data_IF_500918375573
#
_entry.id   IF_500918375573
#
_cell.length_a   1.000
_cell.length_b   1.000
_cell.length_c   1.000
_cell.angle_alpha   90.00
_cell.angle_beta   90.00
_cell.angle_gamma   90.00
#
_symmetry.space_group_name_H-M   'P 1'
#
loop_
_entity.id
_entity.type
_entity.pdbx_description
1 polymer ?
#
# COMPACT_ATOMS: atom_id res chain seq x y z
N UNK A 1 11.86 14.59 -6.52
CA UNK A 1 11.85 15.88 -5.78
C UNK A 1 10.01 15.82 -5.45
N UNK A 2 10.07 16.50 -4.05
CA UNK A 2 8.26 16.55 -3.88
C UNK A 2 7.69 17.45 -4.06
N UNK A 3 7.08 17.86 -5.30
CA UNK A 3 5.82 18.73 -5.76
C UNK A 3 5.85 20.16 -4.90
N UNK A 4 4.74 19.20 -3.90
CA UNK A 4 4.37 20.31 -2.64
C UNK A 4 5.25 21.16 -1.76
N UNK A 5 7.05 20.73 -2.18
CA UNK A 5 7.95 21.44 -1.29
C UNK A 5 8.72 22.43 -1.93
N UNK A 6 8.72 22.38 -3.19
CA UNK A 6 9.70 23.33 -4.24
C UNK A 6 8.51 24.43 -4.72
N UNK A 7 9.35 25.83 -4.68
CA UNK A 7 8.76 26.99 -5.77
C UNK A 7 8.13 26.31 -7.11
N UNK A 8 7.01 26.88 -7.44
CA UNK A 8 6.40 26.52 -8.79
C UNK A 8 7.41 26.60 -9.93
N UNK A 9 8.08 27.38 -9.85
CA UNK A 9 9.72 27.57 -11.28
C UNK A 9 9.83 26.25 -11.09
N UNK A 10 10.32 25.55 -9.99
CA UNK A 10 11.31 24.19 -9.91
C UNK A 10 10.68 23.19 -10.09
N UNK A 11 9.45 23.24 -9.97
CA UNK A 11 8.36 22.16 -10.34
C UNK A 11 8.16 22.45 -11.59
N UNK A 12 7.66 23.41 -12.30
CA UNK A 12 8.16 23.57 -13.63
C UNK A 12 8.70 22.85 -14.61
N UNK A 13 10.24 23.51 -14.06
CA UNK A 13 11.34 22.55 -14.69
C UNK A 13 11.35 20.99 -14.62
N UNK A 14 11.25 21.11 -13.74
CA UNK A 14 10.78 19.59 -14.19
C UNK A 14 10.24 18.31 -14.67
N UNK A 15 8.81 19.56 -14.47
CA UNK A 15 7.56 18.72 -15.69
C UNK A 15 7.62 18.83 -17.07
N UNK A 16 8.73 19.62 -17.45
CA UNK A 16 9.03 20.04 -18.85
C UNK A 16 10.19 18.91 -18.94
N UNK A 17 10.48 18.22 -18.32
CA UNK A 17 11.55 17.24 -18.94
C UNK A 17 10.66 15.45 -18.68
N UNK A 18 9.77 15.42 -18.82
CA UNK A 18 8.61 14.93 -19.01
C UNK A 18 9.18 13.68 -17.56
N UNK A 19 8.79 13.67 -16.42
CA UNK A 19 9.66 13.20 -14.60
C UNK A 19 8.47 11.64 -14.84
N UNK A 20 8.88 10.81 -14.29
CA UNK A 20 7.87 9.87 -13.65
C UNK A 20 7.14 10.40 -12.48
N UNK A 21 6.03 10.32 -12.54
CA UNK A 21 4.72 11.02 -11.30
C UNK A 21 4.84 10.23 -10.16
N UNK A 22 5.44 9.77 -9.30
CA UNK A 22 5.19 8.82 -8.27
C UNK A 22 4.23 9.69 -6.76
N UNK A 23 2.71 8.65 -6.64
CA UNK A 23 2.18 8.92 -6.19
C UNK A 23 1.60 7.24 -5.06
N UNK A 24 1.89 8.24 -3.72
CA UNK A 24 1.27 7.12 -2.46
C UNK A 24 -0.35 6.71 -2.71
N UNK A 25 -0.75 5.67 -2.48
CA UNK A 25 -1.87 5.33 -1.90
C UNK A 25 -2.30 4.55 -1.31
N UNK A 26 -2.61 4.84 -0.51
CA UNK A 26 -2.29 4.12 1.09
C UNK A 26 -4.44 4.35 1.95
N UNK A 27 -4.34 3.86 3.11
CA UNK A 27 -6.00 3.81 3.68
C UNK A 27 -5.39 4.50 5.54
N UNK A 28 -6.53 4.52 6.36
CA UNK A 28 -6.42 4.40 7.91
C UNK A 28 -7.21 3.82 8.20
N UNK A 29 -6.80 2.37 8.83
CA UNK A 29 -7.37 1.63 8.97
C UNK A 29 -6.79 0.86 9.97
N UNK A 30 -7.35 0.04 10.81
CA UNK A 30 -7.07 -0.78 12.00
C UNK A 30 -5.92 -1.85 11.53
N UNK A 31 -5.29 -2.19 12.26
CA UNK A 31 -4.18 -2.87 11.90
C UNK A 31 -3.70 -3.33 13.46
N UNK A 32 -4.90 -4.48 13.93
CA UNK A 32 -4.34 -4.50 15.33
C UNK A 32 -4.34 -3.42 16.38
N UNK A 33 -4.33 -3.68 17.69
CA UNK A 33 -4.21 -3.02 18.49
C UNK A 33 -2.69 -2.11 18.67
N UNK A 34 -1.83 -2.93 18.24
CA UNK A 34 -0.17 -2.51 18.53
C UNK A 34 0.40 -1.57 17.19
N UNK A 35 -0.26 -1.58 16.00
CA UNK A 35 0.24 -0.81 15.00
C UNK A 35 -0.69 0.82 14.71
N UNK A 36 0.13 1.35 13.96
CA UNK A 36 -0.78 2.75 13.78
C UNK A 36 -1.88 2.92 12.70
N UNK A 37 -3.02 3.15 12.96
CA UNK A 37 -4.30 3.56 11.50
C UNK A 37 -3.54 3.89 10.45
N UNK A 38 -2.27 4.47 10.09
CA UNK A 38 -2.09 4.98 9.35
C UNK A 38 -0.89 4.58 8.86
N UNK A 39 -0.52 3.13 8.58
CA UNK A 39 0.41 2.37 8.38
C UNK A 39 0.47 1.83 6.98
N UNK A 40 -0.83 2.08 6.32
CA UNK A 40 -1.04 1.67 4.87
C UNK A 40 -0.36 2.76 4.19
N UNK A 41 -0.11 4.44 5.06
CA UNK A 41 0.09 5.30 4.01
C UNK A 41 1.05 6.03 4.82
N UNK A 42 2.03 5.68 5.37
CA UNK A 42 3.27 6.09 6.27
C UNK A 42 4.68 5.21 5.62
N UNK A 43 4.51 4.00 5.06
CA UNK A 43 4.72 2.97 5.17
C UNK A 43 5.74 3.42 3.55
N UNK A 44 4.17 3.37 2.13
CA UNK A 44 4.80 3.77 1.20
C UNK A 44 5.07 5.25 0.95
N UNK A 45 4.49 5.79 1.94
CA UNK A 45 5.23 7.94 1.83
C UNK A 45 6.75 7.72 2.20
N UNK A 46 6.86 6.83 3.40
CA UNK A 46 8.19 6.68 3.40
C UNK A 46 9.67 6.08 1.93
N UNK A 47 8.65 5.04 1.57
CA UNK A 47 9.52 4.23 0.66
C UNK A 47 9.51 5.92 -0.76
N UNK A 48 8.50 6.67 -1.02
CA UNK A 48 8.62 7.44 -2.20
C UNK A 48 9.57 8.66 -1.33
N UNK A 49 9.26 9.08 -0.30
CA UNK A 49 10.67 10.06 0.34
C UNK A 49 12.00 9.77 -0.26
N UNK A 50 12.53 8.82 0.06
CA UNK A 50 13.84 8.35 0.03
C UNK A 50 14.03 8.33 -2.01
N UNK A 51 13.10 7.59 -2.94
CA UNK A 51 13.03 7.92 -4.22
C UNK A 51 13.01 9.24 -4.21
N UNK A 52 12.57 10.37 -4.12
CA UNK A 52 12.22 11.79 -4.13
C UNK A 52 13.34 12.33 -4.68
N UNK A 53 14.57 11.89 -3.91
CA UNK A 53 15.65 12.68 -4.24
C UNK A 53 16.40 12.51 -5.77
N UNK A 54 15.58 11.68 -6.03
CA UNK A 54 15.89 11.34 -7.35
C UNK A 54 15.47 12.49 -8.45
N UNK A 55 16.04 12.76 -9.73
CA UNK A 55 15.83 14.13 -10.20
C UNK A 55 14.94 14.14 -11.68
N UNK A 56 14.49 12.72 -12.16
CA UNK A 56 13.67 12.19 -13.11
C UNK A 56 12.26 11.44 -11.59
N UNK A 57 12.07 11.81 -10.99
CA UNK A 57 10.99 11.47 -10.18
C UNK A 57 10.56 12.93 -9.77
N UNK A 58 8.83 12.75 -9.76
CA UNK A 58 7.73 13.96 -9.25
C UNK A 58 7.28 13.54 -8.59
N UNK A 59 7.35 13.41 -7.16
CA UNK A 59 6.86 12.98 -5.78
C UNK A 59 5.22 13.78 -5.53
N UNK A 60 4.47 12.97 -5.31
CA UNK A 60 3.06 13.79 -5.24
C UNK A 60 3.19 13.76 -3.46
N UNK A 61 2.00 14.34 -2.85
CA UNK A 61 1.57 14.07 -1.40
C UNK A 61 0.53 12.88 -1.53
N UNK A 62 1.18 11.91 -0.82
CA UNK A 62 0.43 10.69 0.10
C UNK A 62 -1.37 11.21 -0.22
N UNK A 63 -2.20 9.96 -0.67
CA UNK A 63 -3.45 10.03 -0.81
C UNK A 63 -3.52 9.20 0.84
N UNK A 64 -4.00 9.51 1.58
CA UNK A 64 -4.14 8.68 2.55
C UNK A 64 -5.08 7.70 3.26
N UNK A 65 -6.76 8.29 2.17
CA UNK A 65 -7.74 7.68 2.53
C UNK A 65 -7.74 6.65 1.25
N UNK A 66 -8.32 5.13 1.26
CA UNK A 66 -8.96 4.27 0.29
C UNK A 66 -9.96 3.69 0.99
N UNK A 67 -10.20 2.56 0.20
CA UNK A 67 -11.13 1.35 0.18
C UNK A 67 -11.20 0.68 1.43
N UNK A 68 -11.54 0.78 2.22
CA UNK A 68 -11.65 0.12 3.86
C UNK A 68 -13.06 -0.56 3.38
N UNK A 69 -13.63 -0.61 2.51
CA UNK A 69 -15.20 -1.68 3.17
C UNK A 69 -15.02 -2.70 4.03
N UNK A 70 -14.45 -3.66 3.86
CA UNK A 70 -14.10 -4.83 4.11
C UNK A 70 -13.75 -4.47 5.86
N UNK A 71 -13.03 -3.42 6.30
CA UNK A 71 -12.34 -3.90 7.24
C UNK A 71 -13.32 -1.95 8.39
N UNK A 72 -14.29 -1.31 7.54
CA UNK A 72 -14.79 -0.34 8.26
C UNK A 72 -15.50 -0.37 9.42
N UNK A 73 -15.56 -1.48 9.99
CA UNK A 73 -16.91 -1.86 11.08
C UNK A 73 -15.33 -1.36 12.41
N UNK A 74 -13.97 -1.61 12.39
CA UNK A 74 -13.46 -0.92 13.46
C UNK A 74 -12.66 0.27 13.73
N UNK A 75 -12.99 1.02 14.65
CA UNK A 75 -12.88 2.10 15.44
C UNK A 75 -11.38 2.72 14.58
N UNK A 76 -11.57 4.05 14.25
CA UNK A 76 -10.62 5.06 13.57
C UNK A 76 -10.41 4.46 11.75
N UNK A 77 -10.88 3.69 11.61
CA UNK A 77 -11.04 3.17 10.06
C UNK A 77 -11.62 3.79 9.19
N UNK A 78 -11.44 5.10 8.14
CA UNK A 78 -11.68 5.43 7.37
C UNK A 78 -11.84 5.11 6.03
N UNK A 79 -13.40 4.63 5.16
CA UNK A 79 -13.71 4.50 4.15
C UNK A 79 -14.09 5.35 3.52
N UNK A 80 -13.52 5.43 1.98
CA UNK A 80 -13.89 6.49 1.37
C UNK A 80 -14.89 5.47 0.26
N UNK A 81 -14.71 4.22 -0.24
CA UNK A 81 -15.23 3.39 -0.86
C UNK A 81 -14.28 3.24 -2.65
N UNK A 82 -15.26 2.41 -3.52
CA UNK A 82 -14.30 2.14 -4.24
C UNK A 82 -14.04 3.12 -5.61
N UNK A 83 -15.65 3.67 -5.74
CA UNK A 83 -15.77 4.56 -6.88
C UNK A 83 -15.06 6.30 -6.70
N UNK A 84 -15.27 6.41 -5.26
CA UNK A 84 -15.00 7.79 -4.73
C UNK A 84 -13.22 7.78 -5.40
N UNK A 85 -12.52 6.90 -4.54
CA UNK A 85 -10.87 6.43 -4.66
C UNK A 85 -10.49 6.58 -6.49
N UNK A 86 -11.30 6.11 -7.33
CA UNK A 86 -11.20 6.03 -8.67
C UNK A 86 -11.25 7.11 -9.11
N UNK A 87 -12.51 8.05 -8.67
CA UNK A 87 -13.03 9.41 -9.63
C UNK A 87 -11.76 10.00 -8.72
N UNK A 88 -11.12 10.24 -7.33
CA UNK A 88 -9.91 11.45 -7.20
C UNK A 88 -8.81 10.90 -7.61
N UNK A 89 -8.75 9.76 -8.12
CA UNK A 89 -7.11 8.91 -8.74
C UNK A 89 -7.69 9.41 -10.13
N UNK A 90 -8.39 9.26 -11.11
CA UNK A 90 -8.63 10.12 -12.41
C UNK A 90 -8.32 11.63 -12.70
N UNK A 91 -8.80 12.11 -11.60
CA UNK A 91 -8.78 13.54 -11.29
C UNK A 91 -7.05 14.35 -11.78
N UNK A 92 -6.76 13.48 -10.50
CA UNK A 92 -5.35 13.32 -10.42
C UNK A 92 -3.91 13.31 -11.28
N UNK A 93 -4.27 12.03 -12.09
CA UNK A 93 -3.88 11.52 -13.50
C UNK A 93 -4.35 12.65 -14.54
N UNK A 94 -5.49 12.40 -14.96
CA UNK A 94 -6.16 13.64 -16.09
C UNK A 94 -5.17 14.97 -15.44
N UNK A 95 -4.95 15.54 -14.39
CA UNK A 95 -4.21 16.86 -14.96
C UNK A 95 -2.93 16.41 -14.82
N UNK A 96 -2.32 15.31 -14.41
CA UNK A 96 -0.86 15.60 -15.10
C UNK A 96 -0.49 15.24 -16.56
N UNK A 97 -1.64 14.55 -16.54
CA UNK A 97 -1.71 14.14 -18.21
C UNK A 97 -1.32 15.47 -19.53
N UNK A 98 -2.25 16.70 -18.85
CA UNK A 98 -2.20 17.60 -19.22
C UNK A 98 -0.97 18.51 -19.37
N UNK A 99 -0.49 18.29 -18.33
CA UNK A 99 0.91 18.53 -18.58
C UNK A 99 1.64 17.84 -18.95
N UNK A 100 1.86 16.75 -19.33
CA UNK A 100 2.99 16.17 -20.51
C UNK A 100 3.62 14.91 -19.89
N UNK A 101 2.86 14.36 -18.32
CA UNK A 101 3.46 13.86 -17.40
C UNK A 101 2.85 11.88 -17.98
N UNK A 102 3.43 11.49 -18.52
CA UNK A 102 2.66 9.89 -19.35
C UNK A 102 3.45 8.79 -18.21
N UNK A 103 3.83 8.96 -17.41
CA UNK A 103 4.43 7.87 -16.59
C UNK A 103 4.25 7.97 -15.00
N UNK A 104 3.84 6.93 -14.89
CA UNK A 104 3.03 7.27 -13.05
C UNK A 104 3.73 6.02 -12.59
N UNK A 105 4.08 5.91 -11.23
CA UNK A 105 4.00 4.82 -10.36
C UNK A 105 3.43 4.90 -9.03
N UNK A 106 2.41 4.24 -9.00
CA UNK A 106 1.48 3.89 -8.20
C UNK A 106 2.37 3.25 -6.46
N UNK A 107 2.73 3.68 -5.43
CA UNK A 107 3.28 2.63 -4.86
C UNK A 107 2.17 2.87 -3.44
N UNK A 108 1.31 1.57 -3.49
CA UNK A 108 0.22 0.75 -2.99
C UNK A 108 0.55 0.43 -1.67
N UNK A 109 -0.41 0.88 -0.16
CA UNK A 109 -0.02 0.35 0.86
C UNK A 109 -1.10 -0.23 1.07
N UNK A 110 -2.19 -0.47 0.30
CA UNK A 110 -3.98 -0.94 1.01
C UNK A 110 -4.38 -2.18 0.14
N UNK A 111 -4.71 -3.33 0.29
CA UNK A 111 -4.88 -3.92 -0.63
C UNK A 111 -6.19 -3.85 -1.11
N UNK A 112 -6.96 -3.32 -0.41
CA UNK A 112 -8.39 -2.65 -0.77
C UNK A 112 -8.95 -1.86 -1.86
N UNK A 113 -7.78 -1.46 -2.46
CA UNK A 113 -6.93 -0.10 -3.45
C UNK A 113 -7.45 -0.98 -4.36
N UNK A 114 -6.78 -2.08 -4.75
CA UNK A 114 -6.13 -2.88 -5.98
C UNK A 114 -7.43 -2.65 -7.13
N UNK A 115 -8.44 -3.13 -6.59
CA UNK A 115 -9.77 -2.85 -7.89
C UNK A 115 -9.42 -1.81 -8.25
N UNK A 116 -9.74 -0.27 -7.44
CA UNK A 116 -9.96 0.53 -8.25
C UNK A 116 -8.82 1.33 -8.85
N UNK A 117 -7.20 1.01 -8.54
CA UNK A 117 -5.74 1.28 -9.33
C UNK A 117 -5.81 0.82 -10.21
N UNK A 118 -6.40 -0.67 -10.53
CA UNK A 118 -6.65 -1.51 -11.96
C UNK A 118 -7.00 -0.72 -13.01
N UNK A 119 -8.39 0.01 -12.35
CA UNK A 119 -9.47 0.81 -13.07
C UNK A 119 -8.75 1.89 -13.84
N UNK A 120 -8.50 2.47 -12.50
CA UNK A 120 -7.35 4.10 -13.15
C UNK A 120 -6.29 3.52 -14.03
N UNK A 121 -5.73 2.58 -13.95
CA UNK A 121 -4.43 2.22 -14.76
C UNK A 121 -5.12 2.06 -16.18
N UNK A 122 -6.35 1.11 -16.51
CA UNK A 122 -6.75 1.13 -18.01
C UNK A 122 -7.40 2.43 -18.40
N UNK A 123 -8.12 3.46 -17.23
CA UNK A 123 -8.51 4.61 -17.94
C UNK A 123 -7.58 5.63 -18.25
N UNK A 124 -6.35 5.53 -17.73
CA UNK A 124 -4.84 5.91 -17.93
C UNK A 124 -4.57 5.19 -19.17
N UNK A 125 -4.20 4.35 -19.81
CA UNK A 125 -3.71 3.62 -20.85
C UNK A 125 -4.46 3.98 -22.06
N UNK A 126 -5.77 3.89 -21.91
CA UNK A 126 -7.10 4.44 -23.26
C UNK A 126 -6.69 6.23 -23.20
N UNK A 127 -6.01 6.68 -22.43
CA UNK A 127 -5.67 8.71 -22.37
C UNK A 127 -3.94 7.97 -23.03
N UNK A 128 -3.44 7.39 -23.29
CA UNK A 128 -1.96 7.16 -23.79
C UNK A 128 -0.49 7.28 -22.57
N UNK A 129 -1.56 7.47 -21.63
CA UNK A 129 -0.18 7.43 -20.39
C UNK A 129 -0.08 5.99 -19.88
N UNK A 130 0.54 5.56 -18.98
CA UNK A 130 1.16 4.56 -18.15
C UNK A 130 1.50 4.43 -16.86
N UNK A 131 0.54 3.52 -16.22
CA UNK A 131 0.81 3.11 -14.86
C UNK A 131 1.24 1.54 -14.27
N UNK A 132 2.22 2.07 -13.64
CA UNK A 132 3.08 1.18 -12.86
C UNK A 132 1.98 0.90 -11.29
N UNK A 133 1.46 -0.07 -10.93
CA UNK A 133 1.19 -0.37 -9.43
C UNK A 133 2.16 -1.10 -8.81
N UNK A 134 2.83 -0.82 -7.42
CA UNK A 134 3.72 -1.45 -6.63
C UNK A 134 2.74 -1.62 -5.22
N UNK A 135 2.49 -3.15 -4.82
CA UNK A 135 1.86 -3.44 -3.84
C UNK A 135 3.46 -3.74 -2.75
N UNK A 136 3.94 -2.57 -1.97
CA UNK A 136 5.26 -3.05 -1.54
C UNK A 136 4.96 -4.37 -0.69
N UNK A 137 4.31 -4.65 -0.22
CA UNK A 137 4.25 -5.74 1.08
C UNK A 137 4.45 -7.28 -0.09
N UNK A 138 3.21 -6.92 -1.32
CA UNK A 138 3.68 -8.56 -2.35
C UNK A 138 4.99 -8.75 -2.45
N UNK A 139 5.48 -6.96 -3.14
CA UNK A 139 7.34 -7.27 -3.36
C UNK A 139 7.96 -7.72 -2.65
N UNK A 140 8.14 -7.42 -1.17
CA UNK A 140 8.65 -7.63 -0.21
C UNK A 140 8.82 -8.88 0.28
N UNK A 141 7.62 -9.80 -0.57
CA UNK A 141 7.39 -11.74 -0.30
C UNK A 141 8.10 -11.82 -1.38
N UNK A 142 8.25 -11.30 -2.68
CA UNK A 142 8.54 -11.71 -3.60
C UNK A 142 10.19 -11.80 -3.69
N UNK A 143 10.80 -10.66 -2.71
CA UNK A 143 12.35 -10.57 -2.88
C UNK A 143 12.93 -11.22 -1.92
N UNK A 144 12.47 -11.65 -1.05
CA UNK A 144 12.30 -12.59 0.06
C UNK A 144 11.61 -13.47 0.73
N UNK A 145 11.44 -15.04 0.74
CA UNK A 145 10.26 -15.40 1.53
C UNK A 145 10.21 -15.17 2.91
N UNK A 146 11.22 -14.69 3.53
CA UNK A 146 11.32 -14.45 5.14
C UNK A 146 10.44 -13.15 5.27
N UNK A 147 10.25 -12.36 4.42
CA UNK A 147 9.81 -10.86 3.99
C UNK A 147 8.11 -11.25 4.02
N UNK A 148 7.49 -12.73 4.43
CA UNK A 148 6.21 -13.27 3.98
C UNK A 148 5.42 -12.05 5.36
N UNK A 149 4.23 -11.96 4.87
CA UNK A 149 3.42 -11.27 5.95
C UNK A 149 1.99 -11.60 5.69
N UNK A 150 1.16 -10.97 6.26
CA UNK A 150 0.04 -10.53 6.12
C UNK A 150 -0.81 -9.04 6.72
N UNK A 151 -2.16 -8.92 6.94
CA UNK A 151 -2.60 -7.84 7.70
C UNK A 151 -2.36 -7.47 9.15
N UNK A 152 -1.20 -6.25 9.36
CA UNK A 152 -1.76 -5.91 11.08
C UNK A 152 -0.58 -7.20 11.49
N UNK A 153 0.31 -7.55 11.07
CA UNK A 153 1.28 -8.68 11.85
C UNK A 153 2.76 -8.59 11.52
N UNK A 154 3.46 -9.21 11.65
CA UNK A 154 4.99 -8.90 11.68
C UNK A 154 5.94 -8.16 10.84
N UNK A 155 4.92 -8.34 9.58
CA UNK A 155 5.99 -7.56 8.02
C UNK A 155 5.37 -6.34 8.29
N UNK A 156 3.95 -5.63 8.23
CA UNK A 156 4.10 -4.62 8.76
C UNK A 156 4.25 -4.18 9.82
N UNK A 157 4.04 -4.62 10.82
CA UNK A 157 4.16 -3.79 11.87
C UNK A 157 5.78 -3.92 12.13
N UNK A 158 6.86 -4.67 11.79
CA UNK A 158 7.94 -4.17 11.38
C UNK A 158 8.78 -3.11 10.89
N UNK A 159 7.97 -3.13 9.59
CA UNK A 159 7.81 -1.54 8.47
C UNK A 159 7.62 -0.86 9.49
N UNK A 160 6.81 -0.66 9.92
CA UNK A 160 6.22 0.37 10.74
C UNK A 160 6.78 1.21 11.99
N UNK A 161 7.23 -0.04 12.75
CA UNK A 161 8.63 0.30 13.72
C UNK A 161 10.20 0.94 13.04
N UNK A 162 10.27 0.12 11.66
CA UNK A 162 11.39 0.77 10.97
C UNK A 162 11.24 2.57 10.40
N UNK A 163 9.61 3.07 10.10
CA UNK A 163 9.58 4.30 9.77
C UNK A 163 9.50 5.00 10.98
N UNK A 164 8.60 4.64 12.02
CA UNK A 164 8.67 5.61 13.77
C UNK A 164 8.24 4.32 14.55
N UNK A 165 9.37 4.01 15.46
CA UNK A 165 9.28 3.10 16.62
C UNK A 165 8.48 3.26 17.65
N UNK A 166 7.96 4.75 17.51
CA UNK A 166 7.17 5.39 18.99
C UNK A 166 6.02 5.47 18.69
N UNK A 167 5.50 4.57 17.28
CA UNK A 167 3.92 4.26 17.08
C UNK A 167 3.61 3.01 16.64
N UNK A 168 4.15 2.01 17.56
CA UNK A 168 4.24 0.62 17.48
C UNK A 168 4.11 0.22 19.06
N UNK A 169 3.63 -0.17 19.63
CA UNK A 169 3.11 -0.98 21.18
C UNK A 169 3.13 -2.54 21.01
N UNK A 170 4.07 -3.08 20.99
CA UNK A 170 3.96 -4.49 21.12
C UNK A 170 3.20 -5.45 22.47
N UNK A 171 3.07 -4.57 23.52
CA UNK A 171 2.54 -4.51 24.66
C UNK A 171 1.22 -4.50 24.31
N UNK A 172 0.61 -4.34 23.16
CA UNK A 172 -0.82 -4.70 22.85
C UNK A 172 -1.21 -5.53 21.67
N UNK A 173 0.23 -6.23 21.50
CA UNK A 173 -0.54 -7.40 20.37
C UNK A 173 -1.44 -8.67 21.27
N UNK A 174 -2.35 -8.85 20.48
CA UNK A 174 -2.88 -9.81 20.80
C UNK A 174 -3.38 -10.67 20.30
N UNK A 175 -3.11 -11.85 20.84
CA UNK A 175 -3.39 -13.60 20.16
C UNK A 175 -4.45 -13.84 18.58
N UNK A 176 -4.10 -14.64 17.73
CA UNK A 176 -4.81 -14.16 16.66
C UNK A 176 -6.29 -15.12 16.52
N UNK A 177 -6.95 -14.15 16.58
CA UNK A 177 -8.96 -15.09 16.68
C UNK A 177 -9.32 -14.71 15.44
N UNK A 178 -9.76 -16.32 14.68
CA UNK A 178 -10.32 -16.41 13.78
C UNK A 178 -10.99 -17.41 13.90
N UNK A 179 -12.37 -16.32 13.41
CA UNK A 179 -13.95 -16.70 13.59
C UNK A 179 -14.20 -17.77 12.18
N UNK A 180 -13.74 -18.62 12.11
CA UNK A 180 -14.31 -19.66 10.98
C UNK A 180 -15.95 -19.90 11.05
N UNK A 181 -16.60 -20.13 9.57
CA UNK A 181 -17.53 -19.83 8.91
C UNK A 181 -18.59 -21.71 9.89
N UNK A 182 -17.68 -22.38 10.19
CA UNK A 182 -17.86 -23.57 10.01
C UNK A 182 -16.66 -24.69 10.29
N UNK A 183 -17.07 -25.99 10.69
CA UNK A 183 -16.12 -27.04 11.57
C UNK A 183 -15.67 -27.71 9.87
N UNK A 184 -16.04 -27.50 8.52
CA UNK A 184 -15.90 -27.80 7.26
C UNK A 184 -15.14 -26.65 6.91
N UNK A 185 -15.78 -25.09 6.48
CA UNK A 185 -15.12 -24.04 5.91
C UNK A 185 -14.38 -23.06 7.05
N UNK A 186 -13.28 -22.94 6.48
CA UNK A 186 -12.32 -22.77 7.76
C UNK A 186 -11.23 -21.27 6.82
N UNK A 187 -11.26 -20.28 7.25
CA UNK A 187 -10.35 -18.95 6.73
C UNK A 187 -9.04 -19.50 6.43
N UNK A 188 -8.82 -19.26 5.55
CA UNK A 188 -7.58 -18.62 5.03
C UNK A 188 -6.62 -18.14 5.26
N UNK A 189 -7.58 -16.69 4.61
CA UNK A 189 -6.96 -15.80 4.63
C UNK A 189 -8.76 -14.54 4.60
N UNK A 190 -8.26 -13.15 5.03
CA UNK A 190 -9.65 -12.14 5.17
C UNK A 190 -10.70 -12.77 4.41
N UNK A 191 -10.57 -12.88 3.13
CA UNK A 191 -11.97 -13.73 1.95
C UNK A 191 -11.94 -14.83 1.49
N UNK A 192 -10.36 -15.50 1.26
CA UNK A 192 -10.31 -16.80 0.82
C UNK A 192 -9.88 -18.02 2.44
N UNK A 193 -11.48 -19.06 1.64
CA UNK A 193 -11.81 -20.01 2.54
C UNK A 193 -11.53 -21.37 2.20
N UNK A 194 -10.46 -22.08 2.87
CA UNK A 194 -10.50 -23.47 2.24
C UNK A 194 -12.07 -24.29 3.11
N UNK A 195 -12.59 -24.88 1.42
CA UNK A 195 -13.07 -25.69 1.58
C UNK A 195 -12.53 -27.46 0.77
N UNK A 196 -12.70 -28.23 1.50
CA UNK A 196 -11.99 -29.71 1.21
C UNK A 196 -10.89 -29.51 0.68
N UNK A 197 -10.43 -30.08 -0.49
CA UNK A 197 -8.93 -29.63 -1.52
C UNK A 197 -9.35 -28.62 -2.22
N UNK A 198 -9.70 -28.01 -1.52
CA UNK A 198 -10.16 -25.98 -2.98
C UNK A 198 -9.85 -24.77 -1.90
N UNK A 199 -10.18 -23.71 -2.47
CA UNK A 199 -10.71 -22.76 -1.76
C UNK A 199 -11.37 -21.96 -2.48
N UNK A 200 -12.46 -21.18 -2.07
CA UNK A 200 -13.58 -20.69 -1.83
C UNK A 200 -13.66 -19.37 -1.36
N UNK A 201 -13.72 -18.25 -2.36
CA UNK A 201 -13.79 -16.61 -1.95
C UNK A 201 -15.18 -16.49 -1.26
N UNK A 202 -15.24 -15.97 -0.08
CA UNK A 202 -16.62 -15.42 0.53
C UNK A 202 -16.22 -13.85 0.61
N UNK A 203 -16.69 -12.88 0.66
CA UNK A 203 -16.60 -11.50 1.31
C UNK A 203 -17.35 -11.13 2.19
N UNK A 204 -17.09 -10.89 3.49
CA UNK A 204 -17.53 -10.53 4.41
C UNK A 204 -16.71 -9.28 5.01
N UNK A 205 -17.55 -8.93 6.51
CA UNK A 205 -16.54 -7.88 7.19
C UNK A 205 -15.29 -8.41 7.84
N UNK A 206 -14.31 -7.86 7.66
CA UNK A 206 -13.43 -8.42 8.51
C UNK A 206 -13.15 -8.51 9.84
N UNK A 207 -14.52 -7.93 10.42
CA UNK A 207 -14.52 -8.25 12.04
C UNK A 207 -14.92 -9.39 12.41
N UNK A 208 -15.89 -10.00 11.12
CA UNK A 208 -16.83 -11.43 11.42
C UNK A 208 -15.71 -12.25 11.29
N UNK A 209 -14.47 -12.04 10.45
CA UNK A 209 -13.00 -12.99 10.33
C UNK A 209 -12.33 -13.11 11.57
N UNK A 210 -11.85 -11.51 11.56
CA UNK A 210 -10.84 -12.16 12.96
C UNK A 210 -11.36 -10.39 14.10
N UNK A 211 -11.05 -10.79 15.14
CA UNK A 211 -11.73 -9.75 16.22
C UNK A 211 -11.20 -9.11 16.42
N UNK A 212 -9.68 -9.30 16.36
CA UNK A 212 -8.84 -8.17 17.06
C UNK A 212 -7.76 -7.76 15.88
N UNK A 213 -8.41 -7.60 14.90
CA UNK A 213 -8.03 -6.85 13.47
C UNK A 213 -6.76 -6.94 12.69
N UNK A 214 -5.92 -7.96 13.00
CA UNK A 214 -4.99 -8.70 12.52
C UNK A 214 -4.70 -10.05 12.01
N UNK A 215 -4.22 -10.47 10.66
CA UNK A 215 -4.37 -11.84 10.15
C UNK A 215 -3.11 -12.01 9.44
N UNK A 216 -2.19 -12.72 9.28
CA UNK A 216 -0.92 -13.12 8.42
C UNK A 216 -0.36 -14.52 9.42
N UNK A 217 0.45 -14.97 8.62
CA UNK A 217 1.31 -15.90 9.28
C UNK A 217 1.91 -16.08 10.46
N UNK A 218 2.57 -14.81 10.64
CA UNK A 218 3.41 -15.09 12.00
C UNK A 218 2.88 -13.47 13.10
N UNK A 219 2.87 -13.41 14.35
CA UNK A 219 2.36 -13.14 15.41
C UNK A 219 3.38 -11.62 15.66
N UNK A 220 2.58 -10.43 15.37
CA UNK A 220 3.13 -8.93 15.25
C UNK A 220 3.95 -9.05 16.49
N UNK A 221 3.72 -9.63 17.52
CA UNK A 221 4.74 -9.68 18.71
C UNK A 221 6.34 -9.69 18.75
N UNK A 222 6.09 -11.12 17.53
CA UNK A 222 7.73 -11.16 17.32
C UNK A 222 8.19 -10.10 16.14
N UNK A 223 7.57 -8.75 15.96
CA UNK A 223 7.84 -7.37 15.28
C UNK A 223 9.22 -6.94 15.81
N UNK A 224 10.30 -6.70 14.74
CA UNK A 224 11.72 -6.06 15.13
C UNK A 224 11.65 -4.96 14.35
N UNK A 225 12.52 -3.84 14.43
CA UNK A 225 12.79 -2.45 13.41
C UNK A 225 13.60 -3.22 12.41
N UNK A 226 14.87 -4.18 13.07
CA UNK A 226 16.10 -4.66 12.49
C UNK A 226 15.31 -5.44 11.02
N UNK A 227 13.78 -6.18 10.77
CA UNK A 227 13.43 -6.53 9.72
C UNK A 227 12.67 -5.32 9.23
N UNK A 228 12.10 -4.75 9.63
CA UNK A 228 11.40 -3.49 8.90
C UNK A 228 12.46 -2.75 8.24
N UNK A 229 13.81 -2.51 8.63
CA UNK A 229 15.02 -1.79 7.97
C UNK A 229 15.30 -2.58 6.41
N UNK A 230 15.35 -4.16 6.99
CA UNK A 230 16.11 -5.25 5.65
C UNK A 230 15.10 -5.02 4.95
N UNK A 231 13.45 -4.61 5.25
CA UNK A 231 12.34 -5.10 4.22
C UNK A 231 12.63 -3.64 3.02
N UNK A 232 12.46 -2.64 3.99
CA UNK A 232 12.33 -1.08 2.90
C UNK A 232 13.47 -1.05 2.73
N UNK A 233 14.83 -1.59 2.44
CA UNK A 233 15.64 -1.39 1.90
C UNK A 233 15.71 -2.13 0.91
N UNK A 234 15.91 -3.67 0.90
CA UNK A 234 15.52 -3.93 -0.55
C UNK A 234 14.12 -3.85 -1.72
N UNK A 235 12.71 -3.50 -0.94
CA UNK A 235 12.00 -2.45 -1.36
C UNK A 235 12.38 -1.38 -2.56
N UNK A 236 13.14 -0.56 -1.60
CA UNK A 236 13.33 0.58 -2.15
C UNK A 236 14.54 0.45 -3.30
N UNK A 237 15.39 -0.32 -3.25
CA UNK A 237 16.60 -1.00 -4.01
C UNK A 237 15.77 -1.50 -5.26
N UNK A 238 14.85 -2.40 -5.55
CA UNK A 238 14.18 -3.05 -6.32
C UNK A 238 13.21 -1.91 -7.16
N UNK A 239 12.78 -1.11 -6.79
CA UNK A 239 12.16 0.20 -7.01
C UNK A 239 12.86 1.34 -7.72
N UNK A 240 13.76 1.81 -7.06
CA UNK A 240 15.02 2.20 -7.28
C UNK A 240 15.25 1.94 -8.78
N UNK A 241 15.76 0.63 -8.84
CA UNK A 241 16.65 -0.26 -10.32
C UNK A 241 15.50 -0.29 -11.40
N UNK A 242 13.85 -0.22 -11.33
CA UNK A 242 12.61 -0.27 -11.81
C UNK A 242 12.22 0.57 -12.54
N UNK A 243 12.56 1.66 -11.89
CA UNK A 243 12.41 2.97 -12.27
C UNK A 243 13.23 3.47 -13.96
N UNK A 244 14.57 2.93 -13.51
CA UNK A 244 15.62 2.90 -14.40
C UNK A 244 15.06 2.31 -15.54
N UNK A 245 14.30 1.32 -15.92
CA UNK A 245 14.25 0.20 -16.87
C UNK A 245 12.57 1.02 -17.22
N UNK A 246 11.95 1.46 -16.80
CA UNK A 246 10.34 1.81 -16.82
C UNK A 246 10.44 3.39 -17.55
N UNK A 247 11.35 4.52 -17.04
CA UNK A 247 11.64 5.06 -17.83
C UNK A 247 11.97 5.59 -18.96
N UNK A 248 12.61 3.90 -19.84
CA UNK A 248 12.55 3.67 -21.24
C UNK A 248 11.79 2.93 -22.33
N UNK A 249 10.51 2.53 -21.10
CA UNK A 249 9.34 1.91 -21.88
C UNK A 249 8.67 3.15 -22.89
N UNK A 250 8.29 2.66 -23.97
CA UNK A 250 8.03 3.73 -24.90
C UNK A 250 6.70 4.10 -24.97
#
# INVERSE_FOLDING_TARGET
MKISNVPAKDAMELIKKEPIAMIVIGSVEYHGAQAPLGTDYIIPDYIVNELSMRKDILALPPIPYGNCQSIKDFPGTINIGTENLIRVMNSIVDSLLKHGIKKFIFVNGHGGNIAALDQVGLDTYEKGGLIATIDWWNLAKLLNPDYDGGHGDIQETSVAMAVDEKSVNLAYCEPLQINDLSDKITNKYISLLNYKNGNVKIVRSFKDVVSNGWIGPYDPKNSTKELGERILKDVIQYINEFIDDFKLVK
#
